data_IF_293508156146
#
_entry.id   IF_293508156146
#
_cell.length_a   1.000
_cell.length_b   1.000
_cell.length_c   1.000
_cell.angle_alpha   90.00
_cell.angle_beta   90.00
_cell.angle_gamma   90.00
#
_symmetry.space_group_name_H-M   'P 1'
#
loop_
_entity.id
_entity.type
_entity.pdbx_description
1 polymer ?
#
# COMPACT_ATOMS: atom_id res chain seq x y z
N UNK A 1 -0.60 -12.96 9.34
CA UNK A 1 0.12 -12.45 8.96
C UNK A 1 -0.13 -12.44 7.48
N UNK A 2 0.45 -11.63 6.63
CA UNK A 2 -0.46 -11.65 4.97
C UNK A 2 0.57 -12.72 4.07
N UNK A 3 -0.22 -13.40 3.20
CA UNK A 3 -0.12 -13.88 2.59
C UNK A 3 -0.08 -13.69 0.99
N UNK A 4 0.84 -14.40 -0.07
CA UNK A 4 0.63 -13.80 -1.57
C UNK A 4 -0.11 -14.93 -1.95
N UNK A 5 -0.40 -14.82 -3.32
CA UNK A 5 -1.11 -15.55 -4.31
C UNK A 5 -1.06 -17.10 -4.32
N UNK A 6 0.57 -17.26 -4.35
CA UNK A 6 1.81 -18.38 -4.39
C UNK A 6 1.07 -19.40 -3.28
N UNK A 7 0.29 -18.96 -2.09
CA UNK A 7 0.42 -19.72 -0.89
C UNK A 7 -1.13 -20.15 -1.18
N UNK A 8 -2.09 -19.82 -2.11
CA UNK A 8 -3.82 -19.97 -1.56
C UNK A 8 -3.89 -21.26 -1.13
N UNK A 9 -3.18 -22.12 -1.67
CA UNK A 9 -3.56 -23.61 -0.98
C UNK A 9 -3.21 -24.17 0.00
N UNK A 10 -2.43 -23.36 0.94
CA UNK A 10 -1.86 -23.33 1.94
C UNK A 10 -3.08 -24.06 3.18
N UNK A 11 -2.38 -25.26 3.64
CA UNK A 11 -3.61 -25.94 4.51
C UNK A 11 -3.87 -24.71 5.70
N UNK A 12 -5.32 -24.30 6.55
CA UNK A 12 -5.37 -23.19 7.32
C UNK A 12 -5.48 -24.17 8.65
N UNK A 13 -4.21 -24.79 8.92
CA UNK A 13 -3.90 -25.29 10.52
C UNK A 13 -2.91 -24.44 11.20
N UNK A 14 -2.79 -24.86 12.59
CA UNK A 14 -1.84 -24.20 13.66
C UNK A 14 -0.68 -24.15 12.74
N UNK A 15 0.35 -25.22 12.18
CA UNK A 15 1.63 -25.54 11.56
C UNK A 15 1.64 -24.99 10.61
N UNK A 16 0.95 -25.15 9.68
CA UNK A 16 1.29 -24.91 8.48
C UNK A 16 1.74 -23.07 8.45
N UNK A 17 0.41 -22.78 8.80
CA UNK A 17 0.57 -21.13 8.93
C UNK A 17 1.52 -20.56 9.72
N UNK A 18 2.10 -21.14 10.91
CA UNK A 18 3.39 -20.45 11.42
C UNK A 18 4.77 -20.76 10.60
N UNK A 19 4.49 -21.61 9.87
CA UNK A 19 5.78 -21.88 8.96
C UNK A 19 5.82 -21.28 7.94
N UNK A 20 4.82 -20.23 7.40
CA UNK A 20 4.73 -19.07 6.38
C UNK A 20 4.83 -17.69 6.95
N UNK A 21 5.42 -17.58 8.17
CA UNK A 21 5.37 -16.36 8.81
C UNK A 21 3.89 -15.71 9.43
N UNK A 22 2.62 -16.60 8.84
CA UNK A 22 1.53 -16.32 9.42
C UNK A 22 0.81 -17.13 10.84
N UNK A 23 -0.11 -16.83 10.88
CA UNK A 23 -0.60 -17.34 12.11
C UNK A 23 -1.80 -17.41 12.39
N UNK A 24 -2.48 -18.88 13.27
CA UNK A 24 -4.12 -19.17 13.61
C UNK A 24 -3.94 -18.34 14.45
N UNK A 25 -4.94 -17.46 14.02
CA UNK A 25 -5.88 -16.48 15.55
C UNK A 25 -7.10 -17.22 15.46
N UNK A 26 -7.86 -16.26 15.35
CA UNK A 26 -9.26 -16.11 15.65
C UNK A 26 -9.80 -16.86 14.35
N UNK A 27 -9.65 -17.56 13.50
CA UNK A 27 -10.17 -18.06 12.28
C UNK A 27 -10.55 -16.92 11.06
N UNK A 28 -10.21 -15.59 11.86
CA UNK A 28 -10.68 -15.17 10.67
C UNK A 28 -9.72 -14.21 9.67
N UNK A 29 -10.30 -14.94 7.77
CA UNK A 29 -9.54 -14.59 6.99
C UNK A 29 -9.97 -12.95 5.92
N UNK A 30 -9.00 -12.43 5.69
CA UNK A 30 -9.50 -11.16 4.73
C UNK A 30 -8.15 -11.66 3.53
N UNK A 31 -9.50 -11.76 2.76
CA UNK A 31 -8.96 -11.46 0.74
C UNK A 31 -8.92 -10.25 0.37
N UNK A 32 -7.81 -10.23 -0.30
CA UNK A 32 -7.32 -8.31 -1.00
C UNK A 32 -6.62 -9.15 -1.99
N UNK A 33 -7.23 -7.96 -3.22
CA UNK A 33 -6.93 -7.40 -4.81
C UNK A 33 -5.63 -6.97 -5.11
N UNK A 34 -5.34 -7.56 -6.01
CA UNK A 34 -4.19 -6.69 -6.73
C UNK A 34 -4.00 -4.51 -6.68
N UNK A 35 -5.61 -4.18 -6.09
CA UNK A 35 -5.85 -2.57 -5.68
C UNK A 35 -5.65 -2.59 -4.01
N UNK A 36 -5.35 -3.39 -3.51
CA UNK A 36 -5.05 -3.28 -2.09
C UNK A 36 -3.00 -2.74 -2.16
N UNK A 37 -2.97 -1.97 -1.57
CA UNK A 37 -1.50 -1.50 -1.29
C UNK A 37 -1.02 -2.33 0.09
N UNK A 38 -0.12 -3.10 0.19
CA UNK A 38 0.17 -3.64 1.34
C UNK A 38 1.00 -2.96 2.47
N UNK A 39 1.63 -2.06 1.97
CA UNK A 39 2.11 -0.81 2.54
C UNK A 39 1.07 -0.34 3.75
N UNK A 40 0.08 0.20 3.56
CA UNK A 40 -0.74 0.68 3.78
C UNK A 40 -2.08 -0.56 4.20
N UNK A 41 -1.89 -1.98 3.62
CA UNK A 41 -2.43 -2.81 4.97
C UNK A 41 -1.54 -2.87 6.27
N UNK A 42 -0.47 -3.24 6.12
CA UNK A 42 0.16 -2.61 7.64
C UNK A 42 0.08 -1.76 8.19
N UNK A 43 0.12 -0.48 7.56
CA UNK A 43 -0.34 0.72 8.48
C UNK A 43 -1.97 0.65 9.43
N UNK A 44 -2.44 0.03 8.15
CA UNK A 44 -4.20 0.32 9.24
C UNK A 44 -3.59 -0.88 10.38
N UNK A 45 -3.32 -2.27 10.30
CA UNK A 45 -3.30 -2.59 11.49
C UNK A 45 -2.10 -2.38 12.53
N UNK A 46 -1.35 -1.54 12.32
CA UNK A 46 -0.42 -1.16 13.33
C UNK A 46 -0.96 0.29 13.82
N UNK A 47 -2.22 1.39 13.13
CA UNK A 47 -2.70 2.20 13.98
C UNK A 47 -3.95 1.29 14.58
N UNK A 48 -4.70 0.85 14.24
CA UNK A 48 -5.52 -0.05 15.08
C UNK A 48 -4.51 -0.85 16.70
N UNK A 49 -3.53 -0.99 16.58
CA UNK A 49 -3.28 -2.07 17.58
C UNK A 49 -2.25 -0.39 18.19
N UNK A 50 -1.86 0.61 17.55
CA UNK A 50 -1.36 1.57 18.62
C UNK A 50 -2.76 2.11 19.69
N UNK A 51 -3.89 2.06 19.20
CA UNK A 51 -4.72 2.29 19.94
C UNK A 51 -5.41 1.70 20.92
N UNK A 52 -5.29 -0.12 20.56
CA UNK A 52 -5.98 -1.26 21.10
C UNK A 52 -4.38 -1.26 22.71
N UNK A 53 -3.06 -0.88 22.21
CA UNK A 53 -2.32 -1.06 23.37
C UNK A 53 -2.78 -0.19 24.50
N UNK A 54 -2.90 -1.21 25.38
CA UNK A 54 -2.96 -1.02 26.92
C UNK A 54 -1.73 -0.61 27.70
N UNK A 55 -0.53 0.08 26.64
CA UNK A 55 0.53 0.71 26.86
C UNK A 55 1.46 0.33 28.43
N UNK A 56 1.58 -1.33 29.09
CA UNK A 56 2.58 -1.76 29.73
C UNK A 56 3.76 -1.69 29.67
N UNK A 57 4.26 -2.09 28.40
CA UNK A 57 5.45 -2.42 28.15
C UNK A 57 6.14 -1.16 27.19
N UNK A 58 7.22 -0.52 27.76
CA UNK A 58 7.84 0.18 26.95
C UNK A 58 8.22 -0.25 24.87
N UNK A 59 8.78 -1.58 24.59
CA UNK A 59 8.78 -1.86 23.62
C UNK A 59 7.58 -1.63 23.06
N UNK A 60 6.47 -2.32 23.37
CA UNK A 60 5.08 -1.94 22.60
C UNK A 60 4.31 -0.73 22.32
N UNK A 61 4.66 -0.12 23.29
CA UNK A 61 3.92 0.97 23.47
C UNK A 61 4.21 2.08 22.98
N UNK A 62 5.56 2.48 22.70
CA UNK A 62 6.80 3.30 22.25
C UNK A 62 6.68 2.95 20.72
N UNK A 63 7.52 1.57 20.81
CA UNK A 63 7.51 0.96 19.69
C UNK A 63 6.60 0.45 18.37
N UNK A 64 5.40 0.67 18.28
CA UNK A 64 4.14 0.63 17.84
C UNK A 64 4.25 1.96 17.61
N UNK A 65 4.47 2.98 17.80
CA UNK A 65 4.21 4.60 17.52
C UNK A 65 5.32 5.08 16.57
N UNK A 66 6.28 4.44 16.51
CA UNK A 66 7.70 4.30 15.96
C UNK A 66 7.25 3.79 14.83
N UNK A 67 6.48 2.59 14.57
CA UNK A 67 6.31 1.78 12.65
C UNK A 67 5.34 2.43 12.95
N UNK A 68 4.20 2.78 12.99
CA UNK A 68 3.15 4.17 12.34
C UNK A 68 3.43 4.89 12.03
N UNK A 69 4.56 6.26 12.87
CA UNK A 69 5.06 6.68 12.28
C UNK A 69 5.70 6.88 10.48
N UNK A 70 6.50 5.87 10.71
CA UNK A 70 7.46 5.15 9.55
C UNK A 70 6.39 5.00 8.95
N UNK A 71 5.46 3.93 8.76
CA UNK A 71 4.19 3.61 7.63
C UNK A 71 3.64 4.99 7.06
N UNK A 72 3.36 6.00 7.93
CA UNK A 72 2.48 6.94 7.28
C UNK A 72 3.43 8.07 6.98
N UNK A 73 5.01 7.86 6.95
CA UNK A 73 5.76 8.30 6.31
C UNK A 73 6.26 7.10 4.98
N UNK A 74 6.05 6.30 4.81
CA UNK A 74 5.76 5.70 3.49
C UNK A 74 4.35 5.63 2.60
N UNK A 75 3.52 5.63 3.27
CA UNK A 75 2.39 5.87 2.76
C UNK A 75 2.11 7.38 2.34
N UNK A 76 2.31 8.78 2.80
CA UNK A 76 2.13 9.62 2.50
C UNK A 76 3.35 10.42 1.28
N UNK A 77 4.08 9.24 0.57
CA UNK A 77 5.46 9.59 -0.30
C UNK A 77 6.79 10.85 0.85
N UNK A 78 6.39 10.32 2.10
CA UNK A 78 8.10 10.88 3.14
C UNK A 78 8.96 9.70 2.83
N UNK A 79 8.80 8.87 2.89
CA UNK A 79 9.65 7.40 3.01
C UNK A 79 11.00 7.97 2.59
N UNK A 80 11.86 7.49 3.25
CA UNK A 80 13.66 7.75 3.27
C UNK A 80 14.39 6.32 3.22
N UNK A 81 15.55 6.34 2.55
CA UNK A 81 16.47 5.41 2.21
C UNK A 81 16.72 4.92 3.60
N UNK A 82 16.15 3.59 3.85
CA UNK A 82 16.87 2.88 5.18
C UNK A 82 15.28 2.75 6.20
N UNK A 83 14.38 3.25 5.83
CA UNK A 83 13.02 3.53 6.76
C UNK A 83 12.57 1.65 6.71
N UNK A 84 12.26 0.98 5.55
CA UNK A 84 12.05 -0.12 5.41
C UNK A 84 12.88 -0.98 6.88
N UNK A 85 14.10 -1.48 6.58
CA UNK A 85 15.31 -1.88 7.31
C UNK A 85 14.90 -1.43 8.43
N UNK A 86 14.85 -0.08 9.12
CA UNK A 86 14.59 0.37 10.50
C UNK A 86 13.41 -0.17 10.65
N UNK A 87 12.21 -0.37 10.10
CA UNK A 87 11.10 -0.65 10.72
C UNK A 87 10.76 -2.11 10.71
N UNK A 88 11.63 -3.12 10.05
CA UNK A 88 11.86 -4.33 10.63
C UNK A 88 12.30 -4.80 11.30
N UNK A 89 13.65 -3.86 12.23
CA UNK A 89 14.62 -4.15 13.07
C UNK A 89 13.40 -3.96 14.22
N UNK A 90 12.87 -2.80 14.06
CA UNK A 90 11.73 -2.24 15.03
C UNK A 90 10.95 -3.62 15.22
N UNK A 91 10.03 -4.30 14.51
CA UNK A 91 9.52 -5.15 14.26
C UNK A 91 9.50 -6.76 15.34
N UNK A 92 11.07 -6.80 14.82
CA UNK A 92 11.75 -8.11 15.14
C UNK A 92 12.07 -7.68 16.70
N UNK A 93 12.09 -6.41 17.04
CA UNK A 93 12.49 -6.14 18.64
C UNK A 93 11.34 -6.14 19.34
N UNK A 94 10.40 -5.64 19.13
CA UNK A 94 9.14 -5.69 19.65
C UNK A 94 8.36 -7.02 19.71
N UNK A 95 8.47 -7.94 18.81
CA UNK A 95 8.15 -9.26 18.96
C UNK A 95 8.93 -9.89 19.46
N UNK A 96 10.08 -9.67 20.17
CA UNK A 96 11.25 -10.40 20.88
C UNK A 96 10.72 -10.07 22.46
N UNK A 97 10.48 -8.70 22.29
CA UNK A 97 10.81 -8.14 23.82
C UNK A 97 9.07 -7.65 24.36
N UNK A 98 8.07 -7.77 24.11
CA UNK A 98 6.69 -7.69 24.39
C UNK A 98 6.23 -8.19 25.37
N UNK A 99 6.00 -7.64 26.62
CA UNK A 99 5.16 -8.82 27.74
C UNK A 99 4.38 -9.85 27.60
N UNK A 100 3.30 -9.64 26.07
CA UNK A 100 2.32 -10.42 26.56
C UNK A 100 1.74 -10.70 24.40
N UNK A 101 1.17 -12.09 24.60
CA UNK A 101 1.28 -12.49 22.93
C UNK A 101 0.46 -11.02 22.26
N UNK A 102 -0.28 -10.73 22.35
CA UNK A 102 -0.86 -9.57 21.71
C UNK A 102 0.25 -8.54 20.93
N UNK A 103 1.22 -7.96 21.95
CA UNK A 103 2.80 -6.96 21.50
C UNK A 103 3.31 -8.24 20.73
N UNK A 104 3.83 -9.14 21.80
CA UNK A 104 4.40 -9.91 20.38
C UNK A 104 4.16 -10.65 18.88
N UNK A 105 2.68 -10.94 18.64
CA UNK A 105 2.53 -11.08 17.74
C UNK A 105 1.53 -9.33 16.63
N UNK A 106 2.13 -8.44 17.51
CA UNK A 106 1.26 -6.81 17.07
C UNK A 106 2.60 -6.53 15.44
N UNK A 107 3.24 -6.75 15.46
CA UNK A 107 4.29 -6.59 14.48
C UNK A 107 4.41 -7.40 13.31
N UNK A 108 3.41 -8.44 13.47
CA UNK A 108 3.29 -10.11 12.17
C UNK A 108 2.96 -9.25 10.84
N UNK A 109 1.88 -8.45 10.74
CA UNK A 109 1.21 -7.71 9.93
C UNK A 109 3.09 -7.15 8.73
N UNK A 110 3.50 -6.37 10.02
CA UNK A 110 4.37 -5.78 9.40
C UNK A 110 5.81 -7.01 8.70
N UNK A 111 6.27 -7.83 9.52
CA UNK A 111 7.07 -9.09 8.90
C UNK A 111 6.64 -9.71 8.30
N UNK A 112 5.47 -10.00 7.85
CA UNK A 112 4.54 -10.56 6.67
C UNK A 112 4.86 -9.92 5.10
N UNK A 113 4.24 -8.29 5.59
CA UNK A 113 4.35 -7.85 4.39
C UNK A 113 5.59 -7.20 4.10
N UNK A 114 6.77 -6.94 4.82
CA UNK A 114 7.93 -6.79 4.31
C UNK A 114 8.40 -7.97 3.76
N UNK A 115 8.80 -9.40 3.94
CA UNK A 115 8.56 -10.47 3.65
C UNK A 115 8.20 -10.92 1.91
N UNK A 116 7.24 -10.90 1.79
CA UNK A 116 6.48 -11.49 1.02
C UNK A 116 6.28 -10.28 -0.45
N UNK A 117 6.08 -8.79 0.35
CA UNK A 117 6.07 -7.37 -0.48
C UNK A 117 6.81 -6.61 -0.73
N UNK A 118 8.15 -7.11 -0.52
CA UNK A 118 9.28 -6.10 -0.30
C UNK A 118 9.69 -5.36 -1.36
N UNK A 119 9.21 -5.30 -2.41
CA UNK A 119 8.66 -4.32 -3.73
C UNK A 119 7.89 -3.58 -3.42
N UNK A 120 6.88 -3.51 -2.62
CA UNK A 120 6.20 -2.43 -2.84
C UNK A 120 6.44 -1.51 -1.63
N UNK A 121 7.29 -2.10 -0.81
CA UNK A 121 8.17 -1.18 0.43
C UNK A 121 8.95 -0.26 -0.02
N UNK A 122 9.89 -1.21 -0.94
CA UNK A 122 10.73 -0.46 -2.13
C UNK A 122 10.44 0.93 -2.71
N UNK A 123 9.25 0.57 -3.00
CA UNK A 123 8.46 1.61 -3.97
C UNK A 123 7.81 2.70 -3.68
N UNK A 124 7.45 2.56 -2.15
CA UNK A 124 6.87 3.86 -1.38
C UNK A 124 8.15 4.44 -0.86
N UNK A 125 9.45 3.93 -0.87
CA UNK A 125 10.86 4.22 0.10
C UNK A 125 11.61 4.83 -0.83
N UNK A 126 11.87 4.44 -2.33
CA UNK A 126 12.63 5.08 -3.13
C UNK A 126 11.91 6.08 -4.30
N UNK A 127 11.02 5.68 -4.37
CA UNK A 127 10.45 5.93 -5.15
C UNK A 127 8.96 6.82 -5.46
N UNK A 128 8.72 6.95 -4.10
CA UNK A 128 7.13 7.76 -3.61
C UNK A 128 5.97 6.84 -4.46
N UNK A 129 6.43 5.58 -5.03
CA UNK A 129 4.92 5.41 -5.92
C UNK A 129 4.29 4.24 -5.00
N UNK A 130 3.79 3.97 -5.31
CA UNK A 130 2.02 2.75 -5.00
C UNK A 130 1.31 2.74 -6.15
N UNK A 131 1.74 1.16 -6.32
CA UNK A 131 1.52 0.77 -7.72
C UNK A 131 -0.23 0.11 -7.63
N UNK A 132 -0.73 0.07 -6.32
CA UNK A 132 -2.44 -0.15 -5.92
C UNK A 132 -3.10 1.48 -6.28
N UNK A 133 -2.32 2.59 -5.94
CA UNK A 133 -3.17 3.95 -6.51
C UNK A 133 -3.88 4.36 -5.54
N UNK A 134 -3.71 2.97 -4.17
CA UNK A 134 -4.60 3.20 -2.22
C UNK A 134 -3.65 4.80 -1.85
N UNK A 135 -2.39 4.89 -2.06
CA UNK A 135 -1.72 5.82 -1.58
C UNK A 135 -2.11 7.53 -2.26
N UNK A 136 -2.57 8.36 -1.63
CA UNK A 136 -2.97 9.77 -2.20
C UNK A 136 -1.47 10.39 -2.14
N UNK A 137 -1.63 10.73 -3.95
CA UNK A 137 -0.18 11.54 -4.19
C UNK A 137 0.84 10.23 -4.75
N UNK A 138 0.76 9.68 -4.47
CA UNK A 138 1.99 8.71 -4.36
C UNK A 138 1.98 7.43 -5.86
N UNK A 139 1.13 8.14 -7.27
CA UNK A 139 0.68 7.17 -8.39
C UNK A 139 0.50 8.62 -9.35
N UNK A 140 0.88 7.67 -10.59
CA UNK A 140 0.85 8.25 -11.58
C UNK A 140 0.07 7.84 -12.99
N UNK A 141 -1.04 8.62 -13.54
CA UNK A 141 -2.05 7.73 -14.43
C UNK A 141 -1.90 8.28 -15.72
N UNK A 142 -2.07 7.11 -16.67
CA UNK A 142 -2.25 7.19 -18.45
C UNK A 142 -3.33 6.66 -18.49
N UNK A 143 -4.21 7.01 -19.30
CA UNK A 143 -5.11 6.88 -20.29
C UNK A 143 -5.08 5.81 -22.06
N UNK A 144 -5.52 4.82 -21.30
CA UNK A 144 -5.54 3.87 -22.36
C UNK A 144 -6.47 3.94 -23.64
N UNK A 145 -5.71 4.64 -24.58
CA UNK A 145 -6.59 5.28 -25.86
C UNK A 145 -7.23 4.08 -26.69
N UNK A 146 -6.56 2.84 -26.85
CA UNK A 146 -7.74 1.86 -26.92
C UNK A 146 -9.11 1.18 -26.50
N UNK A 147 -8.65 1.45 -24.80
CA UNK A 147 -10.22 1.22 -24.53
C UNK A 147 -11.12 2.63 -24.43
N UNK A 148 -10.31 3.66 -24.46
CA UNK A 148 -10.95 4.69 -24.17
C UNK A 148 -12.30 5.20 -25.25
N UNK A 149 -13.45 5.41 -24.69
CA UNK A 149 -14.17 6.11 -26.27
C UNK A 149 -14.51 7.92 -26.02
N UNK A 150 -13.54 8.03 -25.35
CA UNK A 150 -13.67 9.95 -25.44
C UNK A 150 -14.73 10.87 -25.08
N UNK A 151 -15.10 10.36 -24.37
CA UNK A 151 -16.99 10.72 -23.40
C UNK A 151 -16.23 11.99 -22.56
N UNK A 152 -15.10 12.23 -22.22
CA UNK A 152 -14.83 13.72 -21.63
C UNK A 152 -15.05 13.33 -20.25
N UNK A 153 -15.69 12.44 -19.61
CA UNK A 153 -15.77 12.41 -17.97
C UNK A 153 -14.87 12.84 -16.94
N UNK A 154 -13.43 11.97 -17.97
CA UNK A 154 -12.14 12.44 -16.62
C UNK A 154 -11.48 13.68 -16.77
N UNK A 155 -12.10 13.85 -18.05
CA UNK A 155 -11.67 16.19 -17.97
C UNK A 155 -12.41 16.53 -17.38
N UNK A 156 -13.62 16.46 -17.31
CA UNK A 156 -14.55 17.10 -16.79
C UNK A 156 -14.65 17.26 -14.91
N UNK A 157 -14.33 16.06 -14.58
CA UNK A 157 -14.08 16.18 -13.11
C UNK A 157 -12.27 16.16 -13.07
N UNK A 158 -11.32 16.45 -13.50
CA UNK A 158 -10.32 17.21 -13.28
C UNK A 158 -10.16 18.19 -12.26
N UNK A 159 -10.07 18.59 -11.03
CA UNK A 159 -10.15 19.64 -10.22
C UNK A 159 -9.02 20.83 -10.53
N UNK A 160 -7.84 20.27 -11.77
CA UNK A 160 -6.77 20.96 -12.19
C UNK A 160 -6.72 21.35 -13.43
N UNK A 161 -7.56 20.64 -14.31
CA UNK A 161 -7.83 20.64 -15.89
C UNK A 161 -6.58 20.01 -16.87
N UNK A 162 -5.78 19.13 -15.79
CA UNK A 162 -4.55 18.51 -17.13
C UNK A 162 -4.44 17.63 -17.66
N UNK A 163 -6.13 17.19 -18.28
CA UNK A 163 -6.61 16.48 -18.94
C UNK A 163 -7.17 16.65 -20.68
N UNK A 164 -6.41 16.57 -21.07
CA UNK A 164 -5.98 17.37 -22.86
C UNK A 164 -7.04 16.10 -23.74
N UNK A 165 -7.69 16.66 -24.68
CA UNK A 165 -8.21 15.94 -25.91
C UNK A 165 -7.31 16.52 -27.26
N UNK A 166 -6.63 15.23 -27.51
CA UNK A 166 -5.87 15.63 -28.29
C UNK A 166 -6.20 15.60 -30.25
N UNK A 167 -5.06 15.54 -30.94
CA UNK A 167 -5.57 15.64 -32.38
C UNK A 167 -6.18 14.36 -33.30
N UNK A 168 -6.03 13.35 -32.48
CA UNK A 168 -6.75 11.90 -32.49
C UNK A 168 -8.19 11.58 -31.89
N UNK A 169 -8.69 12.48 -31.59
CA UNK A 169 -9.63 12.85 -30.31
C UNK A 169 -10.09 12.06 -29.26
N UNK A 170 -8.61 11.63 -28.71
CA UNK A 170 -8.40 10.64 -27.32
C UNK A 170 -8.14 11.73 -26.68
N UNK A 171 -8.28 11.46 -25.02
CA UNK A 171 -7.94 12.24 -23.97
C UNK A 171 -6.56 11.68 -23.38
N UNK A 172 -5.40 12.53 -22.90
CA UNK A 172 -4.27 12.40 -22.29
C UNK A 172 -3.91 13.25 -21.02
N UNK A 173 -3.67 12.63 -19.94
CA UNK A 173 -3.60 13.25 -18.94
C UNK A 173 -1.83 13.97 -18.74
N UNK A 174 -1.77 14.85 -18.24
CA UNK A 174 -0.27 16.04 -18.10
C UNK A 174 0.28 15.44 -16.62
N UNK A 175 1.25 14.55 -16.68
CA UNK A 175 1.19 14.44 -14.99
C UNK A 175 2.19 15.36 -14.70
N UNK A 176 2.81 16.31 -15.39
CA UNK A 176 3.81 17.43 -14.67
C UNK A 176 3.09 18.48 -13.46
N UNK A 177 1.55 18.61 -13.98
CA UNK A 177 0.70 19.77 -13.59
C UNK A 177 -0.39 18.55 -12.98
N UNK A 178 -0.35 17.20 -12.59
CA UNK A 178 -1.46 16.74 -12.19
C UNK A 178 -1.37 16.37 -10.30
N UNK A 179 -2.09 16.64 -9.51
CA UNK A 179 -2.09 16.62 -8.26
C UNK A 179 -2.24 14.92 -7.59
N UNK A 180 -2.82 14.46 -8.38
CA UNK A 180 -2.47 12.80 -8.20
C UNK A 180 -3.51 12.85 -7.25
N UNK A 181 -4.82 13.36 -7.60
CA UNK A 181 -6.07 13.18 -7.14
C UNK A 181 -6.96 11.94 -6.98
N UNK A 182 -6.55 10.82 -8.31
CA UNK A 182 -7.41 9.81 -8.72
C UNK A 182 -8.75 10.05 -9.47
N UNK A 183 -9.53 11.52 -9.49
CA UNK A 183 -10.70 11.81 -9.77
C UNK A 183 -11.40 11.23 -11.21
N UNK A 184 -9.88 11.28 -11.96
CA UNK A 184 -10.14 10.77 -13.16
C UNK A 184 -10.34 9.17 -13.36
N UNK A 185 -9.64 8.48 -12.26
CA UNK A 185 -9.80 7.21 -12.40
C UNK A 185 -11.06 6.38 -11.91
N UNK A 186 -11.24 7.09 -10.73
CA UNK A 186 -12.95 6.40 -10.27
C UNK A 186 -14.10 6.57 -11.22
N UNK A 187 -14.30 8.09 -11.83
CA UNK A 187 -15.49 8.35 -12.84
C UNK A 187 -14.79 7.73 -14.23
N UNK A 188 -14.08 6.78 -14.30
CA UNK A 188 -14.15 6.23 -15.44
C UNK A 188 -14.78 4.78 -16.34
N UNK A 189 -15.97 5.20 -16.38
CA UNK A 189 -16.82 3.85 -16.98
C UNK A 189 -16.40 2.55 -17.28
N UNK A 190 -14.95 3.12 -18.28
CA UNK A 190 -14.49 1.94 -19.16
C UNK A 190 -13.62 1.64 -18.84
N UNK A 191 -12.95 1.60 -17.40
CA UNK A 191 -11.85 1.50 -17.01
C UNK A 191 -10.52 1.86 -17.57
N UNK A 192 -10.61 2.44 -18.14
CA UNK A 192 -9.37 3.10 -19.54
C UNK A 192 -8.53 3.87 -18.90
N UNK A 193 -8.23 4.09 -17.53
CA UNK A 193 -6.98 4.62 -17.31
C UNK A 193 -6.48 3.48 -16.07
N UNK A 194 -5.02 3.36 -16.65
CA UNK A 194 -3.97 2.70 -15.34
C UNK A 194 -3.23 3.85 -14.41
N UNK A 195 -2.97 3.09 -14.09
CA UNK A 195 -1.74 3.64 -12.88
C UNK A 195 -0.28 2.90 -13.58
N UNK A 196 0.41 3.71 -13.64
CA UNK A 196 1.74 4.05 -14.35
C UNK A 196 2.80 4.42 -13.70
N UNK A 197 4.53 3.20 -13.17
CA UNK A 197 5.52 3.96 -12.62
C UNK A 197 5.92 5.19 -13.59
N UNK A 198 5.92 5.18 -14.76
CA UNK A 198 7.00 5.81 -15.55
C UNK A 198 6.10 6.60 -16.48
N UNK A 199 6.28 7.93 -16.76
CA UNK A 199 5.41 8.39 -17.76
C UNK A 199 6.44 8.35 -18.98
N UNK A 200 6.23 7.75 -19.69
CA UNK A 200 7.03 7.29 -21.11
C UNK A 200 6.51 8.41 -22.44
N UNK A 201 6.59 9.60 -22.24
CA UNK A 201 6.43 10.72 -23.48
C UNK A 201 6.33 10.47 -25.09
N UNK A 202 6.31 9.00 -24.79
CA UNK A 202 6.86 8.10 -26.11
C UNK A 202 5.46 7.32 -26.75
N UNK A 203 4.78 7.89 -26.74
CA UNK A 203 3.07 7.34 -27.66
C UNK A 203 2.19 8.10 -27.97
#
# INVERSE_FOLDING_TARGET
>A
GCLPELMLDTPVDFDSLTEVGSMMGSGGMIVMDDRTCMVDIARYFIDFLVEESCGKCVPCREGLKKMQMILQDLTSGKGREGDTESLKELAEGISDTALCALGQSAANPVLSTIKYFKEEYIEHEMEHFCRSGVCSGMFRLKIDEDKCKSCGLCAKNCPVDTIEKHKNGKYRIKNEDCIKCGACFEVCPFSSINIIKEVNDDD
#
